data_IF_336556008444
#
_entry.id   IF_336556008444
#
_cell.length_a   1.000
_cell.length_b   1.000
_cell.length_c   1.000
_cell.angle_alpha   90.00
_cell.angle_beta   90.00
_cell.angle_gamma   90.00
#
_symmetry.space_group_name_H-M   'P 1'
#
loop_
_entity.id
_entity.type
_entity.pdbx_description
1 polymer ?
#
# COMPACT_ATOMS: atom_id res chain seq x y z
N UNK A 1 -4.54 -16.04 2.55
CA UNK A 1 -5.78 -15.70 1.87
C UNK A 1 -5.80 -14.52 1.48
N UNK A 2 -6.07 -13.61 0.52
CA UNK A 2 -6.52 -12.41 0.80
C UNK A 2 -7.81 -12.41 0.37
N UNK A 3 -8.87 -10.99 1.06
CA UNK A 3 -10.13 -11.55 1.59
C UNK A 3 -10.46 -10.44 0.32
N UNK A 4 -9.53 -9.69 -0.44
CA UNK A 4 -10.76 -9.26 -1.86
C UNK A 4 -9.42 -9.24 -2.35
N UNK A 5 -9.43 -9.67 -4.17
CA UNK A 5 -8.63 -9.05 -5.14
C UNK A 5 -8.57 -7.60 -5.90
N UNK A 6 -9.19 -6.35 -5.57
CA UNK A 6 -9.51 -5.46 -5.52
C UNK A 6 -8.08 -4.39 -4.75
N UNK A 7 -7.64 -4.43 -3.43
CA UNK A 7 -7.04 -4.44 -2.33
C UNK A 7 -5.91 -4.50 -3.46
N UNK A 8 -5.28 -6.38 -3.43
CA UNK A 8 -4.12 -6.64 -4.62
C UNK A 8 -3.77 -6.43 -6.04
N UNK A 9 -4.71 -5.49 -6.54
CA UNK A 9 -4.94 -4.83 -7.79
C UNK A 9 -4.53 -3.42 -7.56
N UNK A 10 -5.16 -2.72 -6.51
CA UNK A 10 -4.27 -1.33 -6.05
C UNK A 10 -3.14 -1.37 -5.84
N UNK A 11 -2.40 -2.85 -5.21
CA UNK A 11 -1.15 -2.65 -5.12
C UNK A 11 -0.20 -2.93 -6.39
N UNK A 12 -0.79 -3.85 -7.17
CA UNK A 12 -0.24 -4.08 -8.45
C UNK A 12 -0.16 -2.68 -9.28
N UNK A 13 -0.95 -2.29 -9.05
CA UNK A 13 -1.56 -0.44 -9.95
C UNK A 13 -0.23 0.69 -9.81
N UNK A 14 0.83 0.29 -8.84
CA UNK A 14 1.98 1.25 -8.85
C UNK A 14 2.71 0.57 -9.56
N UNK A 15 3.00 -0.85 -9.78
CA UNK A 15 4.03 -1.63 -10.92
C UNK A 15 3.02 -1.23 -12.59
N UNK A 16 2.33 -1.13 -12.56
CA UNK A 16 1.38 -0.78 -14.07
C UNK A 16 1.60 0.50 -14.20
N UNK A 17 1.60 1.49 -13.18
CA UNK A 17 2.18 2.68 -13.88
C UNK A 17 3.48 3.48 -13.69
N UNK A 18 4.36 2.77 -12.82
CA UNK A 18 5.49 3.10 -12.51
C UNK A 18 6.81 2.38 -13.64
N UNK A 19 6.36 0.88 -13.63
CA UNK A 19 7.53 -0.10 -13.86
C UNK A 19 8.36 -0.38 -12.80
N UNK A 20 8.19 0.12 -11.69
CA UNK A 20 8.75 -0.25 -10.98
C UNK A 20 8.50 -1.47 -9.54
N UNK A 21 9.18 -2.24 -8.94
CA UNK A 21 8.83 -3.13 -8.13
C UNK A 21 8.61 -2.53 -6.45
N UNK A 22 7.89 -3.16 -5.96
CA UNK A 22 7.14 -2.44 -4.91
C UNK A 22 7.39 -3.73 -3.54
N UNK A 23 7.12 -3.37 -2.32
CA UNK A 23 7.24 -3.83 -1.54
C UNK A 23 5.50 -3.23 -0.14
N UNK A 24 5.06 -4.07 0.33
CA UNK A 24 4.32 -3.74 1.50
C UNK A 24 4.10 -4.76 2.65
N UNK A 25 3.70 -4.07 3.06
CA UNK A 25 3.43 -5.04 4.77
C UNK A 25 1.88 -5.23 4.58
N UNK A 26 1.37 -6.72 4.88
CA UNK A 26 0.30 -7.56 4.92
C UNK A 26 -0.31 -7.30 6.49
N UNK A 27 -1.52 -6.45 6.43
CA UNK A 27 -2.05 -6.52 7.90
C UNK A 27 -3.73 -7.27 7.65
N UNK A 28 -4.11 -8.09 8.81
CA UNK A 28 -4.67 -8.93 8.65
C UNK A 28 -5.16 -10.05 10.12
N UNK A 29 -5.84 -10.58 10.30
CA UNK A 29 -5.82 -11.75 10.86
C UNK A 29 -5.63 -13.20 11.02
N UNK A 30 -5.64 -14.19 11.74
CA UNK A 30 -5.57 -15.14 11.67
C UNK A 30 -6.60 -15.90 11.95
N UNK A 31 -6.96 -17.31 11.36
CA UNK A 31 -8.50 -17.70 11.57
C UNK A 31 -7.98 -19.31 11.24
N UNK A 32 -8.86 -20.30 11.80
CA UNK A 32 -8.75 -21.54 12.04
C UNK A 32 -9.48 -21.70 10.40
N UNK A 33 -8.70 -22.69 9.84
CA UNK A 33 -9.02 -23.71 8.72
C UNK A 33 -9.33 -24.55 8.45
N UNK A 34 -10.57 -25.23 8.26
CA UNK A 34 -10.85 -26.65 8.18
C UNK A 34 -10.15 -27.91 6.97
N UNK A 35 -9.81 -26.78 5.81
CA UNK A 35 -9.95 -27.77 4.77
C UNK A 35 -8.11 -28.52 5.31
N UNK A 36 -7.34 -28.20 6.10
CA UNK A 36 -6.34 -29.23 6.49
C UNK A 36 -6.85 -29.43 8.00
N UNK A 37 -6.20 -30.71 8.53
CA UNK A 37 -6.77 -30.54 9.96
C UNK A 37 -5.74 -29.80 11.12
N UNK A 38 -5.95 -29.47 11.79
CA UNK A 38 -6.02 -27.82 12.76
C UNK A 38 -5.50 -27.06 11.81
N UNK A 39 -5.35 -27.06 10.70
CA UNK A 39 -5.15 -25.42 9.57
C UNK A 39 -5.31 -24.51 10.61
N UNK A 40 -4.34 -23.36 10.16
CA UNK A 40 -4.69 -21.67 10.06
C UNK A 40 -4.58 -21.20 9.26
N UNK A 41 -5.29 -20.39 8.84
CA UNK A 41 -5.25 -19.36 7.25
C UNK A 41 -4.77 -17.84 8.01
N UNK A 42 -3.93 -17.37 7.10
CA UNK A 42 -3.85 -16.24 7.73
C UNK A 42 -4.79 -15.21 6.52
N UNK A 43 -5.38 -14.33 6.93
CA UNK A 43 -6.71 -13.54 6.40
C UNK A 43 -6.24 -11.98 6.08
N UNK A 44 -5.79 -12.24 4.84
CA UNK A 44 -4.83 -10.61 4.40
C UNK A 44 -6.31 -9.38 4.38
N UNK A 45 -6.33 -8.45 4.95
CA UNK A 45 -7.73 -7.03 5.02
C UNK A 45 -7.09 -6.29 4.20
N UNK A 46 -5.39 -6.17 4.45
CA UNK A 46 -5.23 -4.41 4.06
C UNK A 46 -3.25 -4.73 3.68
N UNK A 47 -3.14 -3.85 2.67
CA UNK A 47 -1.46 -3.74 2.59
C UNK A 47 -1.47 -2.41 2.64
N UNK A 48 -0.35 -2.45 3.40
CA UNK A 48 0.22 -0.67 4.10
C UNK A 48 1.47 -0.64 3.33
N UNK A 49 1.80 -0.11 2.56
CA UNK A 49 3.25 0.42 1.83
C UNK A 49 3.99 1.41 2.59
N UNK A 50 5.31 1.02 2.95
CA UNK A 50 5.86 1.51 3.86
C UNK A 50 7.23 2.52 2.76
N UNK A 51 7.65 3.46 3.69
CA UNK A 51 8.85 4.19 2.98
C UNK A 51 9.88 3.39 2.43
N UNK A 52 10.14 3.74 1.20
CA UNK A 52 10.67 2.84 0.46
C UNK A 52 11.27 3.38 -0.87
N UNK A 53 12.80 3.12 -1.26
CA UNK A 53 12.85 3.34 -2.64
C UNK A 53 13.24 2.03 -3.51
N UNK A 54 12.39 2.55 -4.77
CA UNK A 54 12.27 1.57 -5.52
C UNK A 54 12.68 2.14 -7.05
N UNK A 55 13.53 0.67 -7.68
CA UNK A 55 13.55 0.63 -9.22
C UNK A 55 12.90 -0.61 -10.03
N UNK A 56 13.59 -0.35 -10.87
CA UNK A 56 13.10 -2.29 -11.83
C UNK A 56 13.48 -3.25 -11.34
N UNK A 57 14.73 -3.32 -10.91
CA UNK A 57 15.27 -4.42 -10.35
C UNK A 57 15.62 -4.87 -8.62
N UNK A 58 15.42 -3.57 -7.97
CA UNK A 58 15.54 -3.50 -6.51
C UNK A 58 14.88 -2.52 -6.01
N UNK A 59 14.47 -3.30 -4.78
CA UNK A 59 14.13 -1.86 -3.42
C UNK A 59 14.19 -2.02 -2.17
N UNK A 60 14.52 -0.92 -1.55
CA UNK A 60 15.38 -0.49 -0.30
C UNK A 60 14.12 0.09 0.48
N UNK A 61 13.80 -0.27 1.77
CA UNK A 61 13.05 -0.20 2.88
C UNK A 61 13.99 0.94 2.98
N UNK A 62 12.92 1.70 3.35
CA UNK A 62 13.64 3.43 4.53
C UNK A 62 13.43 2.61 5.35
N UNK A 63 14.51 2.66 6.28
CA UNK A 63 14.55 1.95 7.97
C UNK A 63 15.12 2.89 8.87
N UNK A 64 14.38 3.88 10.15
CA UNK A 64 13.01 3.54 10.65
C UNK A 64 11.96 3.89 9.59
N UNK A 65 10.94 3.48 9.83
CA UNK A 65 9.16 3.66 9.36
C UNK A 65 8.88 5.06 10.41
N UNK A 66 8.96 6.03 10.10
CA UNK A 66 8.12 6.68 10.78
C UNK A 66 6.68 6.64 11.87
N UNK A 67 6.28 6.01 10.75
CA UNK A 67 4.90 6.01 10.53
C UNK A 67 4.19 4.13 11.51
N UNK A 68 5.45 3.45 11.49
CA UNK A 68 5.38 1.97 11.80
C UNK A 68 4.58 1.75 13.19
N UNK A 69 4.55 2.20 13.69
CA UNK A 69 3.95 2.50 15.46
C UNK A 69 2.89 2.49 15.35
N UNK A 70 2.41 3.70 14.81
CA UNK A 70 0.96 4.87 14.46
C UNK A 70 0.33 3.78 13.91
N UNK A 71 0.64 2.86 12.80
CA UNK A 71 -0.57 1.71 11.89
C UNK A 71 -0.61 0.44 12.67
N UNK A 72 0.66 0.07 13.54
CA UNK A 72 0.45 -0.79 14.51
C UNK A 72 -0.76 -0.83 15.59
N UNK A 73 -0.85 0.09 15.92
CA UNK A 73 -1.52 0.40 17.10
C UNK A 73 -3.10 0.71 16.13
N UNK A 74 -3.19 1.21 15.35
CA UNK A 74 -4.33 1.71 14.57
C UNK A 74 -5.08 -0.10 13.96
N UNK A 75 -4.08 -0.67 13.72
CA UNK A 75 -4.73 -2.27 13.04
C UNK A 75 -4.58 -3.06 14.82
N UNK A 76 -3.73 -3.15 15.64
CA UNK A 76 -4.60 -3.39 16.93
C UNK A 76 -5.77 -3.40 17.56
N UNK A 77 -6.24 -1.66 17.05
CA UNK A 77 -7.56 -1.34 17.86
C UNK A 77 -8.91 -1.90 16.49
N UNK A 78 -8.47 -1.87 15.56
CA UNK A 78 -9.15 -2.40 14.52
C UNK A 78 -9.21 -3.87 14.61
N UNK A 79 -8.46 -4.29 15.39
CA UNK A 79 -8.51 -5.96 15.46
C UNK A 79 -8.04 -7.35 14.48
N UNK A 80 -7.32 -6.04 13.96
CA UNK A 80 -6.18 -6.68 12.67
C UNK A 80 -4.45 -6.90 13.50
N UNK A 81 -3.46 -7.27 12.97
CA UNK A 81 -2.32 -7.06 13.07
C UNK A 81 -1.37 -7.35 11.50
N UNK A 82 -0.08 -6.99 12.20
CA UNK A 82 1.10 -7.55 10.88
C UNK A 82 1.28 -8.73 10.58
N UNK A 83 0.75 -9.29 9.67
CA UNK A 83 0.64 -10.91 9.45
C UNK A 83 1.46 -11.28 8.60
N UNK A 84 2.28 -10.48 7.15
CA UNK A 84 3.20 -10.51 6.48
C UNK A 84 3.79 -9.47 5.75
N UNK A 85 4.59 -9.94 5.04
CA UNK A 85 4.89 -8.32 3.86
C UNK A 85 4.50 -9.38 2.45
N UNK A 86 4.39 -8.27 1.62
CA UNK A 86 4.47 -8.60 0.10
C UNK A 86 5.56 -8.35 -0.57
N UNK A 87 6.35 -8.72 -2.04
CA UNK A 87 6.65 -8.04 -2.56
C UNK A 87 6.64 -8.55 -4.14
N UNK A 88 6.70 -7.50 -5.15
CA UNK A 88 6.82 -7.32 -6.70
C UNK A 88 8.52 -8.44 -7.19
N UNK A 89 8.15 -9.24 -8.12
CA UNK A 89 9.23 -9.62 -9.03
C UNK A 89 8.60 -9.72 -10.25
N UNK A 90 8.00 -8.36 -10.78
CA UNK A 90 7.71 -8.44 -12.33
C UNK A 90 8.02 -7.96 -13.15
N UNK A 91 8.66 -8.80 -14.29
CA UNK A 91 9.22 -8.30 -15.81
C UNK A 91 8.21 -8.53 -16.69
N UNK A 92 7.53 -7.28 -17.31
CA UNK A 92 7.11 -7.47 -18.50
C UNK A 92 7.81 -8.08 -19.71
N UNK A 93 6.51 -9.50 -20.33
CA UNK A 93 7.03 -10.20 -21.32
C UNK A 93 6.66 -9.84 -22.91
N UNK A 94 7.66 -8.58 -23.56
CA UNK A 94 6.65 -7.87 -24.90
C UNK A 94 7.31 -8.73 -25.81
N UNK A 95 7.60 -10.50 -25.71
CA UNK A 95 7.46 -11.35 -26.38
C UNK A 95 6.31 -12.40 -27.05
N UNK A 96 5.45 -12.36 -25.83
CA UNK A 96 4.23 -12.93 -25.52
C UNK A 96 3.00 -12.16 -26.15
N UNK A 97 2.14 -12.38 -27.27
CA UNK A 97 0.98 -11.69 -27.71
C UNK A 97 -0.25 -11.83 -26.62
N UNK A 98 -0.68 -10.97 -26.04
CA UNK A 98 -1.59 -10.77 -24.76
C UNK A 98 -1.82 -9.90 -24.19
N UNK A 99 -2.47 -9.48 -23.21
CA UNK A 99 -2.93 -8.55 -22.21
C UNK A 99 -2.03 -8.32 -21.11
N UNK A 100 -0.75 -7.54 -20.97
CA UNK A 100 0.13 -7.57 -19.90
C UNK A 100 0.93 -8.71 -19.43
N UNK A 101 1.65 -9.52 -20.39
CA UNK A 101 2.02 -10.95 -20.08
C UNK A 101 3.55 -10.47 -19.45
N UNK A 102 3.83 -11.34 -18.08
CA UNK A 102 5.03 -11.16 -17.09
C UNK A 102 5.85 -12.61 -17.81
N UNK A 103 7.47 -12.44 -17.43
CA UNK A 103 8.01 -13.40 -17.15
C UNK A 103 8.05 -14.19 -16.07
N UNK A 104 7.77 -15.68 -16.27
CA UNK A 104 8.18 -17.04 -15.18
C UNK A 104 9.46 -16.73 -14.80
N UNK A 105 9.99 -16.52 -13.72
CA UNK A 105 11.45 -16.30 -13.37
C UNK A 105 11.49 -16.98 -12.08
N UNK A 106 10.05 -17.66 -11.13
CA UNK A 106 9.99 -18.36 -9.69
C UNK A 106 8.54 -19.13 -9.82
N UNK A 107 8.98 -20.00 -8.94
CA UNK A 107 7.71 -20.99 -8.56
C UNK A 107 8.10 -21.92 -9.46
N UNK A 108 9.02 -22.37 -9.83
CA UNK A 108 9.12 -24.08 -10.35
C UNK A 108 10.63 -24.90 -10.33
N UNK A 109 10.53 -26.23 -10.30
CA UNK A 109 11.75 -26.80 -9.62
C UNK A 109 13.01 -26.74 -10.87
N UNK A 110 12.90 -25.56 -11.70
CA UNK A 110 13.74 -25.10 -12.45
C UNK A 110 14.30 -24.02 -12.53
N UNK A 111 13.74 -23.14 -11.40
CA UNK A 111 13.60 -21.73 -10.98
C UNK A 111 13.60 -21.50 -9.43
N UNK A 112 14.21 -19.95 -9.19
CA UNK A 112 14.42 -19.69 -7.83
C UNK A 112 12.88 -19.62 -7.31
N UNK A 113 12.66 -19.93 -5.74
CA UNK A 113 12.06 -19.70 -5.09
C UNK A 113 12.03 -18.11 -4.20
N UNK A 114 12.81 -18.05 -3.78
CA UNK A 114 13.62 -16.75 -2.85
C UNK A 114 14.80 -16.63 -3.04
N UNK A 115 15.19 -15.58 -3.24
CA UNK A 115 17.41 -15.32 -3.16
C UNK A 115 17.33 -15.52 -1.64
N UNK A 116 18.58 -15.48 -1.71
CA UNK A 116 19.34 -15.65 -0.13
C UNK A 116 18.76 -14.59 0.41
N UNK A 117 18.96 -13.26 0.16
CA UNK A 117 18.58 -12.27 0.35
C UNK A 117 17.31 -11.61 0.62
N UNK A 118 15.92 -12.28 0.26
CA UNK A 118 14.82 -12.36 0.87
C UNK A 118 14.45 -13.21 1.67
N UNK A 119 15.29 -14.52 1.69
CA UNK A 119 15.24 -15.49 2.29
C UNK A 119 15.97 -14.98 3.87
N UNK A 120 17.15 -14.26 3.90
CA UNK A 120 17.29 -13.54 5.11
C UNK A 120 16.53 -12.38 5.63
N UNK A 121 15.67 -12.07 4.72
CA UNK A 121 14.93 -10.74 5.10
C UNK A 121 13.84 -11.24 5.31
N UNK A 122 13.41 -12.29 5.37
CA UNK A 122 11.79 -12.79 5.83
C UNK A 122 12.56 -14.06 6.84
N UNK A 123 13.46 -14.64 7.22
CA UNK A 123 13.94 -14.86 8.59
C UNK A 123 14.34 -13.89 9.73
N UNK A 124 14.22 -12.71 8.97
CA UNK A 124 14.52 -11.64 10.55
C UNK A 124 13.33 -11.05 10.46
N UNK A 125 12.41 -10.99 9.77
CA UNK A 125 10.80 -10.75 10.02
C UNK A 125 10.15 -11.15 11.01
N UNK A 126 9.96 -12.63 10.29
CA UNK A 126 9.71 -14.03 11.17
C UNK A 126 10.61 -13.50 12.90
N UNK A 127 11.74 -13.45 12.66
CA UNK A 127 12.25 -13.20 14.71
C UNK A 127 11.46 -12.09 15.32
N UNK A 128 11.88 -11.16 14.67
CA UNK A 128 10.71 -10.00 14.73
C UNK A 128 9.05 -9.94 15.37
N UNK A 129 8.86 -10.78 14.79
CA UNK A 129 7.41 -11.14 14.64
C UNK A 129 7.22 -12.81 15.35
N UNK A 130 7.18 -13.03 16.86
CA UNK A 130 7.36 -14.33 17.19
C UNK A 130 6.10 -15.03 18.15
N UNK A 131 5.68 -16.27 17.62
CA UNK A 131 4.09 -16.70 18.30
C UNK A 131 4.28 -17.09 19.61
N UNK A 132 3.53 -16.73 20.18
CA UNK A 132 3.62 -17.13 21.41
C UNK A 132 3.39 -18.94 21.60
N UNK A 133 3.76 -19.44 22.59
CA UNK A 133 3.13 -20.67 22.69
C UNK A 133 3.49 -20.90 24.09
N UNK A 134 2.68 -21.51 24.74
CA UNK A 134 2.59 -21.83 26.20
C UNK A 134 3.56 -23.41 26.07
N UNK A 135 3.77 -24.33 25.13
CA UNK A 135 4.37 -25.20 25.40
C UNK A 135 5.90 -25.20 24.65
N UNK A 136 6.42 -24.41 24.67
CA UNK A 136 7.56 -23.97 23.95
C UNK A 136 8.53 -23.55 25.48
N UNK A 137 9.60 -23.86 26.07
CA UNK A 137 10.15 -23.65 27.08
C UNK A 137 10.57 -22.07 27.08
N UNK A 138 10.68 -21.25 26.10
CA UNK A 138 11.15 -20.30 26.08
C UNK A 138 9.77 -19.11 26.04
N UNK A 139 8.76 -20.10 25.84
CA UNK A 139 7.16 -18.61 26.09
C UNK A 139 7.10 -19.16 24.62
N UNK A 140 7.61 -18.74 23.52
CA UNK A 140 7.50 -18.60 21.71
C UNK A 140 8.04 -19.27 20.83
N UNK A 141 7.56 -20.18 20.35
CA UNK A 141 8.12 -21.25 19.16
C UNK A 141 7.60 -20.99 17.35
N UNK A 142 8.47 -20.40 16.79
CA UNK A 142 8.93 -20.09 15.27
C UNK A 142 7.77 -18.94 15.28
N UNK A 143 7.44 -18.49 14.25
CA UNK A 143 6.83 -17.07 13.92
C UNK A 143 5.56 -17.55 13.18
N UNK A 144 4.66 -16.98 12.89
CA UNK A 144 3.32 -16.92 12.22
C UNK A 144 3.49 -16.04 11.01
N UNK A 145 4.50 -15.39 10.86
CA UNK A 145 4.59 -14.35 9.77
C UNK A 145 4.76 -14.89 8.30
N UNK A 146 4.35 -14.31 7.44
CA UNK A 146 4.06 -14.50 6.00
C UNK A 146 5.07 -13.83 5.39
N UNK A 147 5.95 -14.37 4.19
CA UNK A 147 6.22 -13.87 2.92
C UNK A 147 5.69 -14.17 1.88
N UNK A 148 4.95 -12.98 1.15
CA UNK A 148 4.72 -13.13 -0.19
C UNK A 148 5.15 -12.61 -1.40
N UNK A 149 5.20 -13.36 -2.05
CA UNK A 149 6.17 -12.58 -3.57
C UNK A 149 5.03 -12.63 -4.77
N UNK A 150 5.20 -11.99 -5.87
CA UNK A 150 4.28 -11.53 -6.68
C UNK A 150 5.25 -11.66 -8.30
N UNK A 151 4.84 -12.30 -8.75
CA UNK A 151 5.64 -13.39 -9.79
C UNK A 151 4.74 -13.70 -10.83
N UNK A 152 5.14 -13.97 -12.09
CA UNK A 152 4.70 -14.07 -13.37
C UNK A 152 4.45 -16.50 -13.13
N UNK A 153 3.58 -16.46 -13.72
CA UNK A 153 3.06 -18.18 -14.04
C UNK A 153 3.52 -18.44 -14.77
N UNK A 154 3.46 -19.38 -15.02
CA UNK A 154 4.16 -20.42 -16.34
C UNK A 154 3.16 -19.89 -17.60
N UNK A 155 1.88 -19.31 -17.27
CA UNK A 155 0.85 -19.07 -18.48
C UNK A 155 1.29 -17.66 -18.79
N UNK A 156 2.33 -16.77 -18.12
CA UNK A 156 2.54 -15.11 -17.96
C UNK A 156 1.33 -14.75 -17.45
N UNK A 157 0.78 -15.03 -16.70
CA UNK A 157 0.03 -14.05 -15.81
C UNK A 157 0.32 -14.01 -14.45
N UNK A 158 0.05 -12.77 -13.93
CA UNK A 158 0.34 -12.33 -12.15
C UNK A 158 -0.34 -13.45 -11.43
N UNK A 159 1.01 -14.08 -10.64
CA UNK A 159 0.23 -15.05 -9.73
C UNK A 159 0.92 -14.63 -8.37
N UNK A 160 0.45 -15.16 -7.21
CA UNK A 160 1.12 -14.73 -5.78
C UNK A 160 1.56 -16.20 -5.32
N UNK A 161 3.03 -16.06 -4.78
CA UNK A 161 3.56 -17.05 -4.13
C UNK A 161 3.71 -16.98 -2.47
N UNK A 162 3.23 -18.00 -1.75
CA UNK A 162 3.32 -17.21 -0.47
C UNK A 162 4.71 -18.67 0.30
N UNK A 163 5.13 -17.86 1.04
CA UNK A 163 6.68 -19.09 2.18
C UNK A 163 6.43 -18.46 2.97
N UNK A 164 6.66 -19.00 4.14
CA UNK A 164 7.95 -18.90 5.56
C UNK A 164 9.19 -19.84 5.24
N UNK A 165 10.17 -19.49 6.17
CA UNK A 165 11.47 -19.86 6.35
C UNK A 165 10.80 -20.81 7.62
N UNK A 166 11.74 -21.79 7.10
CA UNK A 166 11.96 -22.61 8.94
C UNK A 166 12.22 -22.46 10.06
N UNK A 167 11.87 -22.83 11.16
CA UNK A 167 12.87 -22.46 12.37
C UNK A 167 14.26 -22.30 12.52
N UNK A 168 14.84 -23.58 11.35
CA UNK A 168 16.27 -23.35 11.08
C UNK A 168 17.22 -22.16 10.81
N UNK A 169 15.71 -21.80 9.50
CA UNK A 169 16.06 -20.77 8.94
C UNK A 169 16.43 -19.42 10.03
N UNK A 170 15.65 -19.40 10.66
CA UNK A 170 15.17 -18.11 11.73
C UNK A 170 16.37 -18.18 12.66
N UNK A 171 16.80 -19.36 13.07
CA UNK A 171 18.19 -19.51 13.95
C UNK A 171 19.15 -19.13 13.19
N UNK A 172 19.89 -19.84 11.91
CA UNK A 172 20.82 -19.28 11.09
C UNK A 172 20.79 -17.37 10.79
N UNK A 173 19.48 -16.93 10.54
CA UNK A 173 19.78 -15.36 10.87
C UNK A 173 19.66 -15.09 11.92
N UNK A 174 18.94 -15.71 12.99
CA UNK A 174 19.18 -14.77 13.93
C UNK A 174 20.66 -14.77 14.94
N UNK A 175 21.27 -15.72 14.20
CA UNK A 175 23.04 -15.99 14.58
C UNK A 175 23.86 -14.95 13.72
N UNK A 176 23.36 -14.71 12.88
CA UNK A 176 24.21 -13.78 11.87
C UNK A 176 25.08 -14.67 11.15
N UNK A 177 24.96 -15.89 10.55
CA UNK A 177 25.66 -16.77 10.28
C UNK A 177 25.68 -17.13 8.80
N UNK A 178 24.46 -16.54 8.08
CA UNK A 178 23.75 -17.11 7.06
C UNK A 178 23.89 -15.79 5.91
N UNK A 179 24.76 -15.75 4.87
CA UNK A 179 24.90 -14.69 4.00
C UNK A 179 24.63 -15.19 2.66
N UNK A 180 24.00 -14.02 1.87
CA UNK A 180 23.54 -13.88 0.35
C UNK A 180 24.87 -14.37 -0.51
N UNK A 181 25.08 -15.28 -1.50
CA UNK A 181 26.14 -15.16 -2.09
C UNK A 181 25.56 -14.67 -3.71
N UNK A 182 26.91 -14.42 -4.37
CA UNK A 182 26.87 -13.31 -5.23
C UNK A 182 26.26 -14.06 -6.90
N UNK A 183 26.76 -14.88 -7.12
CA UNK A 183 26.93 -15.71 -8.08
C UNK A 183 25.76 -16.34 -8.36
N UNK A 184 25.07 -17.33 -7.22
CA UNK A 184 24.11 -18.12 -7.58
C UNK A 184 22.77 -17.35 -5.92
N UNK A 185 21.70 -17.11 -6.16
CA UNK A 185 20.86 -16.17 -6.19
C UNK A 185 20.43 -17.21 -4.76
N UNK A 186 20.07 -18.68 -5.13
CA UNK A 186 19.58 -20.00 -4.63
C UNK A 186 20.16 -20.42 -3.48
N UNK A 187 21.59 -20.32 -3.10
CA UNK A 187 22.70 -20.48 -2.09
C UNK A 187 22.76 -19.33 -1.16
N UNK A 188 22.64 -20.02 -0.06
CA UNK A 188 23.06 -19.50 1.03
C UNK A 188 24.49 -20.01 1.65
N UNK A 189 25.58 -18.73 1.66
CA UNK A 189 26.99 -18.87 2.54
C UNK A 189 26.78 -19.03 4.17
N UNK A 190 27.03 -20.33 4.38
CA UNK A 190 27.37 -20.16 6.39
C UNK A 190 28.60 -20.00 6.67
N UNK A 191 29.05 -18.45 7.20
CA UNK A 191 30.07 -17.91 7.22
C UNK A 191 31.05 -18.37 8.57
N UNK A 192 32.30 -19.05 8.02
CA UNK A 192 33.14 -19.54 8.67
C UNK A 192 33.77 -19.21 10.28
N UNK A 193 34.22 -19.84 11.14
CA UNK A 193 34.37 -19.81 12.15
C UNK A 193 35.31 -18.25 12.44
N UNK A 194 35.07 -17.52 13.19
CA UNK A 194 36.15 -15.95 13.40
C UNK A 194 36.55 -16.26 14.71
N UNK A 195 37.75 -15.37 14.89
CA UNK A 195 37.98 -14.80 16.34
C UNK A 195 36.27 -14.21 17.05
N UNK A 196 35.82 -14.05 16.05
CA UNK A 196 34.93 -13.08 17.63
C UNK A 196 33.51 -14.28 17.63
N UNK A 197 33.13 -14.66 16.75
CA UNK A 197 31.92 -15.86 16.53
C UNK A 197 32.36 -17.10 15.68
N UNK A 198 32.08 -18.32 17.23
CA UNK A 198 31.99 -19.87 16.63
C UNK A 198 30.99 -20.23 15.80
N UNK A 199 31.41 -20.99 14.67
CA UNK A 199 30.00 -21.21 13.75
C UNK A 199 30.50 -22.61 13.59
N UNK A 200 29.59 -23.69 14.17
CA UNK A 200 29.90 -24.40 13.76
C UNK A 200 29.38 -25.17 12.39
N UNK A 201 30.19 -26.53 12.14
CA UNK A 201 29.90 -27.32 10.95
C UNK A 201 28.09 -27.60 10.55
N UNK A 202 27.37 -26.78 9.84
CA UNK A 202 26.14 -27.08 9.65
C UNK A 202 26.28 -27.66 8.23
N UNK A 203 25.33 -28.95 8.51
CA UNK A 203 25.29 -30.14 7.23
C UNK A 203 23.57 -29.86 6.96
N UNK A 204 23.89 -30.73 5.44
CA UNK A 204 21.96 -30.95 5.24
C UNK A 204 22.23 -32.34 4.39
N UNK A 205 21.07 -32.55 4.09
CA UNK A 205 20.64 -33.76 3.60
C UNK A 205 20.20 -33.86 2.22
N UNK A 206 20.61 -34.60 1.19
CA UNK A 206 20.14 -34.42 0.03
C UNK A 206 20.21 -36.10 -0.67
N UNK A 207 19.35 -36.27 -1.28
CA UNK A 207 19.09 -38.21 -2.19
C UNK A 207 20.09 -37.93 -3.44
N UNK A 208 20.90 -38.69 -3.30
CA UNK A 208 21.65 -39.05 -4.38
C UNK A 208 20.67 -39.67 -5.92
N UNK A 209 21.30 -39.70 -6.70
CA UNK A 209 20.59 -40.26 -8.46
C UNK A 209 19.99 -41.93 -8.04
N UNK A 210 19.97 -42.01 -6.82
CA UNK A 210 20.24 -43.37 -6.62
C UNK A 210 19.15 -43.76 -5.41
N UNK A 211 18.34 -42.44 -5.15
CA UNK A 211 17.49 -41.80 -3.74
C UNK A 211 18.42 -42.70 -2.75
N UNK A 212 19.20 -42.65 -2.19
CA UNK A 212 20.29 -42.57 -1.01
C UNK A 212 20.72 -41.37 -0.44
N UNK A 213 20.04 -41.53 1.12
CA UNK A 213 20.57 -39.99 1.65
C UNK A 213 22.04 -39.64 2.28
N UNK A 214 22.91 -38.92 1.33
CA UNK A 214 24.13 -38.20 1.93
C UNK A 214 24.25 -36.54 2.48
N UNK A 215 24.97 -36.91 3.25
CA UNK A 215 25.44 -35.86 4.04
C UNK A 215 26.78 -34.34 3.22
N UNK A 216 25.89 -33.86 3.31
CA UNK A 216 26.84 -32.40 2.28
C UNK A 216 27.19 -31.32 3.38
N UNK A 217 27.88 -30.53 3.38
CA UNK A 217 28.25 -29.56 4.55
C UNK A 217 27.73 -28.09 3.31
N UNK A 218 27.25 -27.19 4.44
CA UNK A 218 26.19 -26.12 4.08
C UNK A 218 27.01 -25.45 4.02
N UNK A 219 28.01 -25.58 2.89
CA UNK A 219 28.43 -24.72 2.29
C UNK A 219 28.99 -24.27 0.77
N UNK A 220 28.61 -24.42 -0.27
CA UNK A 220 26.75 -22.93 0.10
C UNK A 220 25.82 -24.38 0.76
N UNK A 221 25.01 -23.49 0.45
CA UNK A 221 23.50 -24.00 1.68
C UNK A 221 22.25 -23.80 0.60
N UNK A 222 21.65 -24.72 -0.04
CA UNK A 222 20.59 -24.28 -1.00
C UNK A 222 19.17 -23.97 -0.24
N UNK A 223 19.05 -22.75 -0.21
CA UNK A 223 18.04 -22.56 0.19
C UNK A 223 16.12 -23.48 0.20
N UNK A 224 16.18 -23.98 -0.96
CA UNK A 224 15.15 -24.87 -0.91
C UNK A 224 14.59 -25.60 0.80
N UNK A 225 16.03 -26.04 1.16
CA UNK A 225 15.86 -26.81 2.31
C UNK A 225 15.23 -25.92 3.58
N UNK A 226 15.22 -24.42 3.22
CA UNK A 226 15.24 -23.81 4.66
C UNK A 226 13.43 -22.83 4.51
N UNK A 227 13.29 -23.31 3.39
CA UNK A 227 12.10 -22.77 2.51
C UNK A 227 10.25 -23.54 2.65
N UNK A 228 9.17 -23.03 3.17
CA UNK A 228 8.15 -23.83 3.38
C UNK A 228 7.08 -23.15 2.25
N UNK A 229 6.48 -23.98 1.45
CA UNK A 229 5.49 -23.35 0.39
C UNK A 229 4.26 -23.27 1.23
N UNK A 230 3.34 -22.00 1.39
CA UNK A 230 2.44 -21.66 1.74
C UNK A 230 1.10 -21.55 0.81
N UNK A 231 -0.19 -22.40 0.57
CA UNK A 231 -0.87 -22.22 -0.49
C UNK A 231 -1.54 -20.63 -0.27
N UNK A 232 -1.72 -19.83 -1.81
CA UNK A 232 -2.47 -18.65 -1.58
C UNK A 232 -3.69 -18.53 -2.26
N UNK A 233 -4.32 -17.66 -2.00
CA UNK A 233 -5.41 -17.71 -2.88
C UNK A 233 -6.89 -16.64 -2.48
N UNK A 234 -7.60 -16.02 -2.93
CA UNK A 234 -8.98 -15.31 -2.34
C UNK A 234 -10.17 -16.44 -2.33
N UNK A 235 -10.82 -15.80 -1.56
CA UNK A 235 -12.05 -16.94 -1.40
C UNK A 235 -12.98 -17.41 -2.31
N UNK A 236 -13.28 -18.19 -2.77
CA UNK A 236 -14.43 -18.89 -3.42
C UNK A 236 -15.58 -17.93 -2.88
N UNK A 237 -16.65 -17.66 -4.34
CA UNK A 237 -18.28 -16.87 -4.39
C UNK A 237 -18.90 -17.52 -2.86
N UNK A 238 -18.70 -19.10 -2.43
CA UNK A 238 -19.62 -19.08 -1.56
C UNK A 238 -18.85 -18.79 -0.16
N UNK A 239 -17.98 -18.58 -0.53
CA UNK A 239 -17.35 -18.56 0.76
C UNK A 239 -18.00 -16.68 1.57
N UNK A 240 -18.68 -16.44 2.72
CA UNK A 240 -19.18 -15.70 3.33
C UNK A 240 -17.90 -15.02 3.81
N UNK A 241 -17.12 -14.10 3.17
CA UNK A 241 -16.49 -13.23 4.03
C UNK A 241 -16.50 -11.61 3.67
N UNK A 242 -17.10 -11.26 5.00
CA UNK A 242 -17.82 -9.98 5.00
C UNK A 242 -15.72 -9.20 4.73
N UNK A 243 -15.50 -8.20 3.86
CA UNK A 243 -14.74 -7.49 3.61
C UNK A 243 -14.77 -6.40 4.93
N UNK A 244 -13.36 -6.65 5.43
CA UNK A 244 -12.96 -5.25 6.53
C UNK A 244 -13.58 -4.03 5.83
N UNK A 245 -12.78 -4.04 4.70
CA UNK A 245 -12.80 -2.61 4.10
C UNK A 245 -13.57 -2.35 3.04
N UNK A 246 -13.95 -1.26 2.20
CA UNK A 246 -14.66 -0.60 1.44
C UNK A 246 -14.29 -0.95 0.10
N UNK A 247 -12.89 -1.94 0.14
CA UNK A 247 -12.06 -2.19 -1.58
C UNK A 247 -12.92 -2.52 -2.41
N UNK A 248 -13.90 -3.88 -2.10
CA UNK A 248 -15.09 -3.85 -3.01
C UNK A 248 -16.19 -3.03 -2.56
N UNK A 249 -15.92 -2.19 -2.34
CA UNK A 249 -17.54 -1.60 -2.49
C UNK A 249 -17.72 -0.66 -4.18
N UNK A 250 -19.21 -1.50 -4.65
CA UNK A 250 -19.24 -0.77 -6.09
C UNK A 250 -19.91 0.63 -6.05
N UNK A 251 -19.93 0.88 -4.87
CA UNK A 251 -20.51 2.11 -4.63
C UNK A 251 -19.23 3.75 -4.94
N UNK A 252 -17.68 2.99 -4.51
CA UNK A 252 -16.39 3.91 -4.95
C UNK A 252 -15.86 3.81 -6.36
N UNK A 253 -15.70 4.82 -7.00
CA UNK A 253 -15.38 5.05 -8.00
C UNK A 253 -14.27 5.26 -7.78
N UNK A 254 -13.26 5.73 -7.03
CA UNK A 254 -11.91 5.84 -7.21
C UNK A 254 -11.35 6.21 -5.46
N UNK A 255 -11.06 4.99 -5.01
CA UNK A 255 -10.71 4.74 -3.19
C UNK A 255 -9.57 5.67 -3.10
N UNK A 256 -9.28 5.99 -1.70
CA UNK A 256 -8.63 6.65 -1.37
C UNK A 256 -6.93 6.38 -1.57
N UNK A 257 -6.15 7.24 -1.67
CA UNK A 257 -4.58 7.60 -2.58
C UNK A 257 -3.96 6.48 -1.43
N UNK A 258 -3.03 6.19 -1.72
CA UNK A 258 -2.40 5.07 -0.64
C UNK A 258 -0.91 5.31 -0.65
N UNK A 259 -0.50 5.65 0.85
CA UNK A 259 0.85 6.20 1.56
C UNK A 259 1.52 6.11 0.84
N UNK A 260 2.93 7.05 0.81
CA UNK A 260 4.44 6.52 0.17
C UNK A 260 4.71 6.38 -1.71
N UNK A 261 3.62 7.11 -1.96
CA UNK A 261 3.21 7.18 -3.39
C UNK A 261 3.85 7.99 -4.45
N UNK A 262 4.85 8.81 -3.41
CA UNK A 262 5.12 9.99 -4.42
C UNK A 262 5.48 9.94 -5.82
N UNK A 263 6.04 9.21 -6.39
CA UNK A 263 6.46 8.96 -7.58
C UNK A 263 5.58 8.45 -8.92
N UNK A 264 4.26 8.34 -8.01
CA UNK A 264 2.51 8.10 -8.90
C UNK A 264 2.23 9.40 -8.38
N UNK A 265 1.37 9.76 -9.72
CA UNK A 265 0.21 11.20 -9.21
C UNK A 265 -0.45 10.86 -7.96
N UNK A 266 -0.41 9.91 -7.28
CA UNK A 266 -1.58 9.61 -5.96
C UNK A 266 -0.28 9.94 -4.64
N UNK A 267 -0.63 11.85 -4.34
CA UNK A 267 -0.42 12.08 -3.26
C UNK A 267 -1.71 12.12 -2.34
N UNK A 268 -1.14 12.04 -1.12
CA UNK A 268 -2.24 12.04 -0.05
C UNK A 268 -2.09 13.52 0.50
N UNK A 269 -3.01 14.05 0.09
CA UNK A 269 -3.05 15.74 0.23
C UNK A 269 -5.05 15.88 0.65
N UNK A 270 -5.11 17.34 1.28
CA UNK A 270 -6.54 17.68 1.44
C UNK A 270 -7.13 17.44 0.23
N UNK A 271 -6.79 17.93 -1.33
CA UNK A 271 -7.30 17.67 -2.23
C UNK A 271 -7.68 16.14 -2.72
N UNK A 272 -7.23 15.47 -2.45
CA UNK A 272 -7.24 14.26 -2.85
C UNK A 272 -8.23 13.62 -1.74
N UNK A 273 -8.16 14.05 -0.34
CA UNK A 273 -9.43 13.62 0.55
C UNK A 273 -10.60 14.28 0.24
N UNK A 274 -10.97 15.53 -0.02
CA UNK A 274 -11.85 16.57 -0.95
C UNK A 274 -12.49 15.70 -2.04
N UNK A 275 -11.62 15.38 -2.74
CA UNK A 275 -12.12 14.79 -4.29
C UNK A 275 -13.01 13.15 -3.42
N UNK A 276 -12.20 12.75 -2.99
CA UNK A 276 -12.18 11.49 -2.42
C UNK A 276 -14.19 11.68 -1.74
N UNK A 277 -14.17 13.10 -0.83
CA UNK A 277 -15.37 13.17 -0.35
C UNK A 277 -16.40 13.22 -0.92
N UNK A 278 -16.11 14.21 -1.93
CA UNK A 278 -17.11 14.65 -3.12
C UNK A 278 -17.98 13.28 -3.71
N UNK A 279 -17.49 12.52 -3.86
CA UNK A 279 -18.24 11.23 -4.71
C UNK A 279 -19.52 10.38 -3.30
N UNK A 280 -19.50 11.35 -2.31
CA UNK A 280 -20.31 10.27 -1.55
C UNK A 280 -21.78 11.52 -1.34
N UNK A 281 -20.86 12.90 -1.75
CA UNK A 281 -21.93 13.76 -1.66
C UNK A 281 -22.62 14.10 -2.75
N UNK A 282 -22.24 14.11 -3.91
CA UNK A 282 -22.97 13.98 -5.62
C UNK A 282 -24.10 12.75 -5.16
N UNK A 283 -23.83 11.63 -4.69
CA UNK A 283 -24.85 10.33 -4.75
C UNK A 283 -26.53 11.00 -3.81
N UNK A 284 -27.84 11.67 -5.30
CA UNK A 284 -28.82 12.41 -4.27
C UNK A 284 -29.54 10.96 -4.27
N UNK A 285 -29.75 11.01 -2.59
CA UNK A 285 -31.31 9.93 -2.02
C UNK A 285 -32.13 9.77 -3.01
N UNK A 286 -32.51 11.22 -3.95
CA UNK A 286 -34.02 11.16 -4.33
C UNK A 286 -33.55 10.11 -5.66
N UNK A 287 -33.26 9.51 -6.23
CA UNK A 287 -33.13 9.00 -7.54
C UNK A 287 -33.12 7.55 -6.89
N UNK A 288 -34.40 7.06 -7.33
CA UNK A 288 -34.94 5.55 -7.05
C UNK A 288 -34.31 4.36 -7.09
N UNK A 289 -33.10 4.32 -7.65
CA UNK A 289 -31.92 3.46 -8.15
C UNK A 289 -30.90 3.56 -7.79
N UNK A 290 -30.47 4.18 -6.85
CA UNK A 290 -28.59 4.08 -6.29
C UNK A 290 -29.05 3.43 -4.69
N UNK A 291 -28.63 2.52 -4.68
CA UNK A 291 -28.17 1.79 -3.57
C UNK A 291 -27.97 2.98 -2.30
N UNK A 292 -28.34 2.93 -1.14
CA UNK A 292 -28.25 4.07 -0.34
C UNK A 292 -26.75 4.24 0.19
N UNK A 293 -25.18 5.15 0.06
CA UNK A 293 -24.06 4.87 0.98
C UNK A 293 -24.75 4.11 2.05
N UNK A 294 -23.40 3.53 2.80
CA UNK A 294 -23.41 3.28 4.08
C UNK A 294 -22.42 4.33 4.73
N UNK A 295 -22.40 4.85 5.65
CA UNK A 295 -21.68 6.03 6.59
C UNK A 295 -20.15 4.81 6.57
N UNK A 296 -20.55 3.87 6.89
CA UNK A 296 -19.31 2.76 7.16
C UNK A 296 -18.54 2.77 5.55
N UNK A 297 -18.93 2.27 4.42
CA UNK A 297 -18.60 2.61 3.56
C UNK A 297 -17.18 3.85 2.94
N UNK A 298 -17.76 4.54 3.61
CA UNK A 298 -16.91 5.93 3.41
C UNK A 298 -15.65 5.77 4.84
N UNK A 299 -15.68 5.66 5.72
CA UNK A 299 -14.70 5.66 6.55
C UNK A 299 -13.86 4.44 6.62
N UNK A 300 -14.32 3.29 6.29
CA UNK A 300 -14.21 1.67 6.39
C UNK A 300 -12.40 1.53 4.78
N UNK A 301 -11.52 3.14 4.73
CA UNK A 301 -10.22 2.51 4.54
C UNK A 301 -9.29 2.59 5.35
N UNK A 302 -8.34 1.70 4.98
CA UNK A 302 -7.11 1.49 6.11
C UNK A 302 -6.10 3.00 5.95
N UNK A 303 -6.07 3.66 4.60
CA UNK A 303 -5.08 4.24 4.04
C UNK A 303 -5.91 5.66 4.30
N UNK A 304 -7.03 5.91 4.25
CA UNK A 304 -7.90 7.09 4.89
C UNK A 304 -7.59 7.27 6.10
N UNK A 305 -7.65 6.20 7.22
CA UNK A 305 -7.44 6.31 8.62
C UNK A 305 -6.32 6.43 9.11
N UNK A 306 -4.96 6.01 8.37
CA UNK A 306 -3.45 6.13 8.47
C UNK A 306 -3.21 7.75 8.15
N UNK A 307 -4.26 8.53 7.09
CA UNK A 307 -3.80 9.69 6.78
C UNK A 307 -4.77 10.84 8.09
N UNK A 308 -5.57 10.61 8.53
CA UNK A 308 -6.43 11.01 9.45
C UNK A 308 -5.41 11.41 10.63
N UNK A 309 -4.67 10.01 11.11
CA UNK A 309 -3.77 10.47 12.33
C UNK A 309 -2.68 11.31 11.87
N UNK A 310 -1.61 11.12 10.89
CA UNK A 310 -0.76 11.68 9.71
C UNK A 310 -0.52 12.87 9.56
N UNK A 311 -1.90 13.49 8.93
CA UNK A 311 -2.28 14.50 8.31
C UNK A 311 -1.37 15.89 9.28
N UNK A 312 -0.12 16.67 8.67
CA UNK A 312 0.28 17.25 9.00
C UNK A 312 -0.91 18.48 9.27
N UNK A 313 -1.84 19.15 8.63
CA UNK A 313 -2.64 19.61 8.55
C UNK A 313 -3.59 19.56 9.60
N UNK A 314 -4.40 18.80 9.88
CA UNK A 314 -5.16 18.41 10.94
C UNK A 314 -5.05 16.81 11.26
N UNK A 315 -4.54 16.79 12.39
CA UNK A 315 -4.28 15.37 13.01
C UNK A 315 -5.49 14.98 14.53
N UNK A 316 -6.15 13.85 14.19
CA UNK A 316 -7.16 12.85 14.82
C UNK A 316 -6.12 12.59 16.01
N UNK A 317 -6.20 12.85 17.71
CA UNK A 317 -5.73 12.21 18.43
C UNK A 317 -6.12 10.51 18.14
N UNK A 318 -5.66 9.44 19.06
CA UNK A 318 -5.82 8.01 18.72
C UNK A 318 -6.93 7.71 19.65
N UNK A 319 -7.45 8.75 20.51
CA UNK A 319 -8.21 8.52 21.66
C UNK A 319 -9.96 9.23 20.83
N UNK A 320 -9.40 10.08 19.93
CA UNK A 320 -10.78 10.62 19.50
C UNK A 320 -11.11 9.87 17.97
N UNK A 321 -10.17 8.81 18.02
CA UNK A 321 -10.45 7.93 16.65
C UNK A 321 -10.76 6.25 17.29
N UNK A 322 -10.57 6.28 18.64
CA UNK A 322 -11.25 5.06 19.06
C UNK A 322 -12.40 4.77 19.10
N UNK A 323 -13.49 5.56 19.17
CA UNK A 323 -15.34 5.59 19.18
C UNK A 323 -15.29 4.91 17.57
N UNK A 324 -14.67 5.66 16.39
CA UNK A 324 -14.58 5.33 15.12
C UNK A 324 -14.11 3.64 14.58
N UNK A 325 -12.77 3.21 15.23
CA UNK A 325 -12.35 2.15 15.01
C UNK A 325 -13.49 0.92 15.72
N UNK A 326 -13.84 1.16 16.98
CA UNK A 326 -14.79 -0.09 17.55
C UNK A 326 -15.71 0.19 16.59
N UNK A 327 -16.20 1.24 16.49
CA UNK A 327 -17.39 0.84 15.89
C UNK A 327 -17.42 0.08 13.79
N UNK A 328 -16.68 0.49 13.63
CA UNK A 328 -15.93 -0.21 12.06
C UNK A 328 -15.69 -1.04 12.37
N UNK A 329 -15.01 -1.80 13.73
CA UNK A 329 -14.79 -3.04 13.97
C UNK A 329 -16.16 -3.79 14.20
N UNK A 330 -17.13 -3.59 15.31
CA UNK A 330 -18.22 -3.98 14.98
C UNK A 330 -19.54 -4.04 13.97
N UNK A 331 -19.01 -3.43 12.97
CA UNK A 331 -20.11 -2.95 12.27
C UNK A 331 -21.34 -2.27 12.32
N UNK A 332 -20.99 -1.02 13.63
CA UNK A 332 -22.21 -0.26 13.79
C UNK A 332 -22.26 0.69 12.99
N UNK A 333 -22.75 0.93 12.51
CA UNK A 333 -23.69 1.74 11.45
C UNK A 333 -24.33 3.27 11.94
N UNK A 334 -24.38 3.37 13.15
CA UNK A 334 -24.93 4.44 14.24
C UNK A 334 -23.83 5.29 14.72
N UNK A 335 -23.27 4.05 15.49
CA UNK A 335 -21.37 4.59 15.77
C UNK A 335 -20.45 5.44 14.87
N UNK A 336 -21.17 4.76 13.56
CA UNK A 336 -19.85 5.81 12.61
C UNK A 336 -20.77 7.15 12.27
N UNK A 337 -22.30 6.49 12.22
CA UNK A 337 -23.08 8.22 11.80
C UNK A 337 -22.88 9.31 13.42
N UNK A 338 -22.31 9.05 14.28
CA UNK A 338 -22.43 9.34 15.64
C UNK A 338 -21.32 10.38 15.50
N UNK A 339 -20.05 9.64 15.24
CA UNK A 339 -18.40 10.06 15.00
C UNK A 339 -18.53 11.16 13.62
N UNK A 340 -18.76 10.59 12.67
CA UNK A 340 -18.98 12.16 11.81
C UNK A 340 -19.94 13.12 12.11
N UNK A 341 -21.02 13.09 13.44
CA UNK A 341 -21.53 14.62 13.92
C UNK A 341 -20.25 15.07 14.95
N UNK A 342 -19.19 14.58 15.39
CA UNK A 342 -18.21 14.91 16.48
C UNK A 342 -17.72 16.25 16.14
N UNK A 343 -17.76 17.48 16.93
CA UNK A 343 -17.34 18.54 16.56
C UNK A 343 -16.02 18.50 15.44
N UNK A 344 -14.66 17.96 15.83
CA UNK A 344 -13.82 17.36 15.47
C UNK A 344 -13.89 17.45 13.78
N UNK A 345 -14.88 16.39 13.61
CA UNK A 345 -14.96 15.98 12.07
C UNK A 345 -15.71 17.05 11.43
N UNK A 346 -16.49 17.34 12.18
CA UNK A 346 -17.09 18.68 11.45
C UNK A 346 -16.04 20.54 11.12
N UNK A 347 -14.84 20.05 12.01
CA UNK A 347 -14.26 21.05 11.42
C UNK A 347 -13.40 20.95 10.76
N UNK A 348 -12.92 19.54 9.92
CA UNK A 348 -12.39 18.83 9.19
C UNK A 348 -12.85 19.08 8.04
N UNK A 349 -14.25 18.97 7.73
CA UNK A 349 -15.01 19.17 6.77
C UNK A 349 -15.06 20.70 6.23
N UNK A 350 -15.50 21.26 7.25
CA UNK A 350 -15.06 23.20 6.98
C UNK A 350 -13.83 23.65 6.57
N UNK A 351 -12.55 22.62 7.02
CA UNK A 351 -11.37 23.42 6.09
C UNK A 351 -11.42 22.87 4.67
N UNK A 352 -11.86 21.67 4.40
CA UNK A 352 -12.08 21.51 3.14
C UNK A 352 -12.87 22.12 2.56
N UNK A 353 -14.02 22.39 2.85
CA UNK A 353 -14.29 23.39 2.23
C UNK A 353 -14.29 24.66 1.49
N UNK A 354 -13.78 25.57 2.79
CA UNK A 354 -12.60 26.49 2.92
C UNK A 354 -11.60 26.26 1.26
N UNK A 355 -10.61 25.68 1.33
CA UNK A 355 -9.67 25.16 0.57
C UNK A 355 -10.25 24.93 -0.93
N UNK A 356 -11.40 23.96 -0.80
CA UNK A 356 -12.25 24.05 -2.15
C UNK A 356 -12.67 25.41 -3.12
N UNK A 357 -13.48 25.92 -1.55
CA UNK A 357 -13.96 27.31 -2.39
C UNK A 357 -12.31 27.92 -2.62
N UNK A 358 -11.13 28.39 -2.25
CA UNK A 358 -9.99 28.99 -2.27
C UNK A 358 -9.73 28.64 -4.23
N UNK A 359 -9.67 27.31 -4.01
CA UNK A 359 -9.18 26.69 -5.69
C UNK A 359 -10.76 27.29 -6.75
N UNK A 360 -11.57 27.22 -6.44
CA UNK A 360 -13.12 27.51 -7.43
C UNK A 360 -12.48 29.13 -7.44
N UNK A 361 -12.66 30.19 -6.44
CA UNK A 361 -12.08 31.35 -6.67
C UNK A 361 -10.94 31.51 -7.89
N UNK A 362 -10.32 30.94 -7.51
CA UNK A 362 -9.01 30.60 -8.40
C UNK A 362 -9.06 29.80 -9.84
N UNK A 363 -9.72 29.49 -9.82
CA UNK A 363 -10.12 28.62 -11.26
C UNK A 363 -10.94 29.61 -11.84
N UNK A 364 -12.12 30.17 -11.00
CA UNK A 364 -13.24 31.73 -11.59
C UNK A 364 -12.53 32.73 -11.69
N UNK A 365 -11.06 32.91 -11.85
CA UNK A 365 -10.16 34.00 -12.29
C UNK A 365 -9.62 33.48 -13.58
N UNK A 366 -9.81 31.99 -13.64
CA UNK A 366 -9.30 31.65 -15.10
C UNK A 366 -10.26 31.30 -16.46
N UNK A 367 -11.44 31.22 -15.91
CA UNK A 367 -12.65 30.54 -16.69
C UNK A 367 -13.73 31.59 -16.49
N UNK A 368 -14.18 32.22 -17.33
CA UNK A 368 -15.91 32.97 -16.99
C UNK A 368 -15.95 34.34 -16.31
N UNK A 369 -15.82 35.57 -17.06
CA UNK A 369 -15.89 36.37 -18.34
C UNK A 369 -16.23 37.37 -17.80
N UNK A 370 -15.32 38.46 -18.44
CA UNK A 370 -15.80 39.67 -18.91
C UNK A 370 -16.03 39.89 -20.20
N UNK A 371 -17.42 39.07 -20.56
CA UNK A 371 -17.89 39.15 -21.88
C UNK A 371 -18.59 40.85 -21.64
N UNK A 372 -17.76 42.17 -21.99
CA UNK A 372 -18.90 43.20 -22.12
C UNK A 372 -18.26 44.18 -21.69
N UNK A 373 -17.05 44.63 -21.08
CA UNK A 373 -16.02 46.06 -21.04
C UNK A 373 -14.76 45.77 -22.03
N UNK A 374 -14.75 45.91 -23.39
CA UNK A 374 -13.67 46.11 -24.35
C UNK A 374 -13.32 47.71 -23.77
N UNK A 375 -12.18 47.34 -22.87
CA UNK A 375 -11.23 48.40 -22.47
C UNK A 375 -10.28 48.84 -23.72
N UNK A 376 -10.99 49.29 -24.56
CA UNK A 376 -9.88 50.24 -25.75
C UNK A 376 -9.16 51.05 -25.07
N UNK A 377 -7.94 50.81 -24.91
CA UNK A 377 -6.97 51.24 -24.71
C UNK A 377 -6.62 52.25 -25.99
N UNK A 378 -6.68 53.78 -25.79
CA UNK A 378 -6.15 54.62 -26.63
C UNK A 378 -4.61 55.15 -26.38
N UNK A 379 -3.84 55.51 -27.36
CA UNK A 379 -2.69 56.55 -26.95
C UNK A 379 -3.26 57.86 -27.16
N UNK A 380 -2.96 58.82 -26.23
CA UNK A 380 -2.81 59.84 -26.51
C UNK A 380 -1.86 60.66 -27.86
N UNK A 381 -2.46 61.28 -28.74
CA UNK A 381 -1.52 61.55 -29.70
C UNK A 381 -0.28 62.84 -29.37
N UNK A 382 -0.92 63.67 -28.64
CA UNK A 382 0.16 64.54 -27.91
C UNK A 382 0.94 63.98 -26.67
N UNK A 383 1.19 63.12 -25.66
CA UNK A 383 1.80 62.59 -24.73
C UNK A 383 2.29 61.08 -24.94
N UNK A 384 1.80 60.55 -26.06
CA UNK A 384 1.59 59.06 -26.03
C UNK A 384 1.88 57.83 -25.09
N UNK A 385 1.00 58.50 -23.84
CA UNK A 385 0.33 57.65 -22.74
C UNK A 385 -0.80 57.06 -23.12
N UNK A 386 -0.76 55.34 -22.69
CA UNK A 386 -1.51 54.69 -22.88
C UNK A 386 -2.70 54.70 -22.11
N UNK A 387 -4.07 55.32 -22.13
CA UNK A 387 -5.24 55.46 -21.35
C UNK A 387 -6.06 53.81 -21.42
N UNK A 388 -6.19 53.57 -20.50
CA UNK A 388 -6.77 52.05 -20.67
C UNK A 388 -8.23 52.16 -19.78
N UNK A 389 -9.03 53.35 -19.67
CA UNK A 389 -10.25 53.03 -20.29
C UNK A 389 -10.50 54.86 -21.25
N UNK A 390 -12.01 54.39 -21.41
CA UNK A 390 -12.66 55.54 -22.86
C UNK A 390 -12.84 56.48 -22.06
N UNK A 391 -12.11 57.46 -21.26
CA UNK A 391 -12.33 58.44 -21.12
C UNK A 391 -11.52 59.60 -22.10
N UNK A 392 -12.66 60.47 -22.35
CA UNK A 392 -12.96 61.63 -23.13
C UNK A 392 -11.29 62.15 -22.97
N UNK A 393 -10.50 62.18 -21.46
CA UNK A 393 -9.57 63.02 -21.03
C UNK A 393 -8.81 62.25 -21.32
N UNK A 394 -7.56 62.48 -21.39
CA UNK A 394 -6.01 61.90 -21.35
C UNK A 394 -6.13 61.51 -19.71
N UNK A 395 -5.18 60.96 -19.15
CA UNK A 395 -5.33 60.81 -17.27
C UNK A 395 -4.01 61.66 -17.02
N UNK A 396 -3.24 61.42 -18.15
CA UNK A 396 -1.63 62.07 -17.66
C UNK A 396 -1.38 63.74 -18.12
N UNK A 397 -2.37 64.10 -19.22
CA UNK A 397 -2.33 65.78 -19.30
C UNK A 397 -3.63 66.28 -19.71
N UNK A 398 -4.93 65.81 -18.91
CA UNK A 398 -6.05 66.30 -18.81
C UNK A 398 -6.67 66.70 -20.02
N UNK A 399 -5.94 66.67 -21.30
CA UNK A 399 -6.58 67.11 -22.89
C UNK A 399 -7.57 66.25 -23.65
N UNK A 400 -8.45 66.63 -24.21
CA UNK A 400 -9.87 65.87 -24.81
C UNK A 400 -9.10 65.26 -26.17
N UNK A 401 -10.06 63.81 -26.18
CA UNK A 401 -9.37 63.06 -27.20
C UNK A 401 -10.20 63.28 -28.66
N UNK A 402 -9.56 64.15 -29.43
CA UNK A 402 -10.11 64.40 -30.39
C UNK A 402 -10.42 63.51 -31.72
N UNK A 403 -10.76 62.52 -31.58
CA UNK A 403 -11.23 61.61 -32.88
C UNK A 403 -12.49 62.34 -33.87
N UNK A 404 -11.99 63.38 -34.41
CA UNK A 404 -12.73 63.84 -35.82
C UNK A 404 -13.28 62.97 -36.87
N UNK A 405 -13.96 62.40 -36.87
CA UNK A 405 -14.91 61.18 -37.73
C UNK A 405 -13.82 60.92 -39.15
#
# INVERSE_FOLDING_TARGET
MFENGNMVNRFLDYWRSAGHQRIGFLYGRYEIYDGVPLGVRAVVTAIYEPPQETSKDNVQLMFPDPHEDIVDELAYRLGICRIGWIFTDLIPDDKRSGTGPVIHHRGSMNTLFLTAQECIMAGWFQNKHLNKCKYSPDGYFGSKFITVVVTGDASGQIQFEGYQVSNQCMALVKSGILFPTYDAPELGYIKETSSEQYVPDVYYKEKDSYNNEIMKIARPLPLEYLIIDIPTGFPTANTQIQSTFNDNCSIITTPFCIENRIKTSELQDMDALALYLQQFAEIDVTKSNSKPYKPTDILADLHLLVYLVVNDIFQFSMDQLNPLLNSLRTNDLNGVETWMKDDHWQTLLQLLQIELSSLSSSVNKLTHTDSEEQSLAWICPQCTFLNNNFNEKCDMCSLENNISS
#
